data_IF_938292252928
#
_entry.id   IF_938292252928
#
_cell.length_a   1.000
_cell.length_b   1.000
_cell.length_c   1.000
_cell.angle_alpha   90.00
_cell.angle_beta   90.00
_cell.angle_gamma   90.00
#
_symmetry.space_group_name_H-M   'P 1'
#
loop_
_entity.id
_entity.type
_entity.pdbx_description
1 polymer ?
#
# COMPACT_ATOMS: atom_id res chain seq x y z
N UNK A 1 -42.27 31.16 10.25
CA UNK A 1 -40.65 31.16 10.96
C UNK A 1 -40.92 29.32 10.82
N UNK A 2 -39.97 28.64 10.04
CA UNK A 2 -40.34 27.22 9.69
C UNK A 2 -39.31 26.71 10.52
N UNK A 3 -39.91 25.80 11.77
CA UNK A 3 -39.51 24.63 12.44
C UNK A 3 -38.72 23.87 12.09
N UNK A 4 -38.42 23.39 10.95
CA UNK A 4 -38.27 22.73 10.30
C UNK A 4 -36.68 22.18 9.90
N UNK A 5 -35.34 23.06 10.12
CA UNK A 5 -34.16 23.07 9.70
C UNK A 5 -33.14 22.65 10.82
N UNK A 6 -33.67 22.73 12.37
CA UNK A 6 -33.28 22.62 13.42
C UNK A 6 -33.61 20.72 13.93
N UNK A 7 -34.21 20.26 13.43
CA UNK A 7 -34.23 18.67 13.96
C UNK A 7 -33.44 18.16 12.86
N UNK A 8 -32.89 18.50 11.53
CA UNK A 8 -31.82 18.20 10.51
C UNK A 8 -30.91 18.31 10.66
N UNK A 9 -30.66 19.60 11.14
CA UNK A 9 -28.95 20.10 11.36
C UNK A 9 -28.48 19.15 12.39
N UNK A 10 -29.45 19.21 13.76
CA UNK A 10 -28.85 18.58 14.61
C UNK A 10 -28.95 16.78 14.72
N UNK A 11 -28.98 16.30 13.95
CA UNK A 11 -29.10 14.88 13.26
C UNK A 11 -28.21 14.69 12.08
N UNK A 12 -27.85 15.49 11.60
CA UNK A 12 -26.41 15.86 10.76
C UNK A 12 -24.97 15.86 11.57
N UNK A 13 -25.39 17.15 13.15
CA UNK A 13 -24.27 17.38 14.01
C UNK A 13 -23.84 16.04 14.77
N UNK A 14 -25.01 15.62 14.99
CA UNK A 14 -25.10 14.16 15.95
C UNK A 14 -23.69 13.09 14.72
N UNK A 15 -24.33 12.91 13.51
CA UNK A 15 -23.67 12.23 13.21
C UNK A 15 -21.89 12.28 12.73
N UNK A 16 -21.97 13.36 12.72
CA UNK A 16 -20.66 14.16 12.06
C UNK A 16 -19.55 14.07 13.61
N UNK A 17 -20.60 14.26 14.86
CA UNK A 17 -19.88 13.83 16.39
C UNK A 17 -18.98 12.73 16.66
N UNK A 18 -20.44 11.40 16.14
CA UNK A 18 -19.91 10.14 16.49
C UNK A 18 -19.04 9.74 15.41
N UNK A 19 -18.92 9.52 14.19
CA UNK A 19 -18.55 9.54 12.95
C UNK A 19 -17.00 9.87 12.92
N UNK A 20 -16.69 11.34 13.25
CA UNK A 20 -15.87 12.32 13.14
C UNK A 20 -14.51 11.44 13.67
N UNK A 21 -14.67 10.94 15.63
CA UNK A 21 -13.72 10.83 16.14
C UNK A 21 -12.81 9.00 15.22
N UNK A 22 -13.81 8.09 15.20
CA UNK A 22 -13.34 7.35 14.09
C UNK A 22 -12.78 7.43 12.73
N UNK A 23 -13.51 8.51 12.10
CA UNK A 23 -12.30 8.33 10.99
C UNK A 23 -11.13 9.14 10.95
N UNK A 24 -11.04 10.40 12.65
CA UNK A 24 -9.56 10.26 13.05
C UNK A 24 -8.69 9.46 13.04
N UNK A 25 -9.13 8.07 13.96
CA UNK A 25 -8.32 7.42 14.23
C UNK A 25 -7.51 6.44 13.59
N UNK A 26 -9.07 6.15 12.29
CA UNK A 26 -8.99 5.28 10.70
C UNK A 26 -7.81 5.98 9.73
N UNK A 27 -7.91 7.79 9.53
CA UNK A 27 -7.17 8.08 8.94
C UNK A 27 -5.55 7.71 8.83
N UNK A 28 -4.76 7.24 9.56
CA UNK A 28 -3.40 7.28 9.60
C UNK A 28 -3.40 5.34 8.97
N UNK A 29 -4.02 5.02 9.63
CA UNK A 29 -4.44 3.55 9.08
C UNK A 29 -4.42 3.49 7.60
N UNK A 30 -5.72 4.39 7.01
CA UNK A 30 -5.61 4.15 5.74
C UNK A 30 -4.74 4.88 4.84
N UNK A 31 -3.90 5.96 5.21
CA UNK A 31 -2.72 6.59 4.50
C UNK A 31 -1.69 5.88 4.28
N UNK A 32 -1.48 4.79 5.86
CA UNK A 32 -0.33 4.11 5.70
C UNK A 32 -0.53 2.96 4.71
N UNK A 33 -1.79 2.44 4.88
CA UNK A 33 -2.05 1.41 3.75
C UNK A 33 -1.92 2.03 1.94
N UNK A 34 -2.36 3.10 2.01
CA UNK A 34 -1.87 3.52 0.39
C UNK A 34 -0.77 4.10 0.48
N UNK A 35 -0.23 4.47 1.48
CA UNK A 35 1.73 4.67 1.08
C UNK A 35 2.37 3.22 0.64
N UNK A 36 2.10 2.45 1.90
CA UNK A 36 2.40 0.80 1.40
C UNK A 36 2.04 0.45 0.16
N UNK A 37 0.62 0.93 -0.57
CA UNK A 37 0.55 -0.08 -1.34
C UNK A 37 1.13 0.92 -2.76
N UNK A 38 1.39 1.80 -2.71
CA UNK A 38 1.85 2.86 -3.66
C UNK A 38 3.51 2.35 -3.61
N UNK A 39 3.78 2.14 -2.62
CA UNK A 39 5.65 1.93 -2.41
C UNK A 39 5.67 0.00 -3.07
N UNK A 40 4.82 -0.59 -2.92
CA UNK A 40 4.44 -1.80 -3.94
C UNK A 40 4.22 -2.06 -5.01
N UNK A 41 4.29 -1.13 -5.99
CA UNK A 41 4.24 -1.21 -7.20
C UNK A 41 2.72 -1.15 -8.33
N UNK A 42 1.65 -1.14 -7.61
CA UNK A 42 0.94 -1.19 -8.66
C UNK A 42 0.24 0.25 -9.47
N UNK A 43 1.63 0.84 -9.73
CA UNK A 43 1.65 2.15 -10.87
C UNK A 43 0.70 1.89 -12.54
N UNK A 44 0.93 0.57 -12.55
CA UNK A 44 0.39 0.03 -13.55
C UNK A 44 -1.25 -0.11 -13.99
N UNK A 45 -1.94 0.17 -12.77
CA UNK A 45 -3.48 -0.31 -12.71
C UNK A 45 -4.03 0.99 -13.08
N UNK A 46 -3.12 2.54 -12.97
CA UNK A 46 -3.74 3.88 -13.20
C UNK A 46 -3.50 4.36 -14.14
N UNK A 47 -2.57 3.53 -15.27
CA UNK A 47 -2.72 4.82 -16.81
C UNK A 47 -4.10 4.49 -17.72
N UNK A 48 -5.30 4.04 -17.31
CA UNK A 48 -6.90 4.32 -17.51
C UNK A 48 -6.72 6.10 -16.86
N UNK A 49 -6.39 6.61 -15.95
CA UNK A 49 -6.94 7.96 -15.55
C UNK A 49 -6.52 9.25 -16.58
N UNK A 50 -7.47 9.96 -17.35
CA UNK A 50 -6.28 10.84 -18.33
C UNK A 50 -5.42 11.92 -17.49
N UNK A 51 -4.30 12.48 -17.64
CA UNK A 51 -3.21 12.86 -17.42
C UNK A 51 -2.25 12.41 -15.79
N UNK A 52 -2.20 11.44 -16.10
CA UNK A 52 -1.35 10.73 -15.44
C UNK A 52 -0.14 9.77 -16.07
N UNK A 53 1.22 10.24 -16.05
CA UNK A 53 2.39 9.49 -16.69
C UNK A 53 2.88 8.59 -15.76
N UNK A 54 3.43 7.21 -16.67
CA UNK A 54 3.90 6.75 -15.71
C UNK A 54 5.06 6.39 -14.93
N UNK A 55 5.26 7.89 -14.62
CA UNK A 55 6.54 8.71 -13.21
C UNK A 55 5.59 8.49 -12.15
N UNK A 56 5.13 7.32 -11.42
CA UNK A 56 4.70 7.33 -9.84
C UNK A 56 5.05 8.85 -9.00
N UNK A 57 4.86 9.37 -8.54
CA UNK A 57 5.76 10.52 -7.76
C UNK A 57 4.65 11.26 -6.96
N UNK A 58 4.91 11.81 -6.14
CA UNK A 58 3.80 13.06 -4.62
C UNK A 58 2.88 13.42 -5.61
N UNK A 59 3.20 13.45 -7.12
CA UNK A 59 2.10 14.56 -8.06
C UNK A 59 0.64 13.37 -8.18
N UNK A 60 1.04 12.27 -8.36
CA UNK A 60 -0.64 11.70 -8.50
C UNK A 60 -1.35 11.34 -7.07
N UNK A 61 -0.63 10.77 -5.96
CA UNK A 61 -1.53 11.04 -4.83
C UNK A 61 -2.00 12.20 -4.43
N UNK A 62 -1.72 13.67 -4.61
CA UNK A 62 -1.74 15.03 -4.78
C UNK A 62 -3.06 14.99 -5.79
N UNK A 63 -3.12 14.16 -6.68
CA UNK A 63 -4.51 14.51 -7.99
C UNK A 63 -5.29 13.11 -7.09
N UNK A 64 -5.04 12.37 -6.60
CA UNK A 64 -6.01 11.24 -6.43
C UNK A 64 -6.55 11.61 -5.18
N UNK A 65 -5.82 11.92 -4.46
CA UNK A 65 -6.56 13.17 -3.01
C UNK A 65 -7.30 14.04 -3.47
N UNK A 66 -7.06 14.78 -4.49
CA UNK A 66 -7.90 15.80 -5.25
C UNK A 66 -9.48 15.06 -5.38
N UNK A 67 -9.24 14.69 -6.05
CA UNK A 67 -10.44 13.78 -7.17
C UNK A 67 -11.71 13.00 -5.67
N UNK A 68 -10.91 12.80 -4.91
CA UNK A 68 -11.50 12.12 -3.97
C UNK A 68 -12.23 13.20 -2.99
N UNK A 69 -11.86 14.63 -2.90
CA UNK A 69 -12.64 15.81 -2.41
C UNK A 69 -13.18 16.28 -3.20
N UNK A 70 -13.07 16.19 -4.35
CA UNK A 70 -14.16 16.74 -5.19
C UNK A 70 -15.52 15.61 -5.49
N UNK A 71 -15.19 14.22 -5.53
CA UNK A 71 -16.41 13.39 -5.14
C UNK A 71 -16.89 13.46 -3.09
N UNK A 72 -16.59 13.99 -2.88
CA UNK A 72 -17.35 14.27 -1.15
C UNK A 72 -17.82 15.79 -1.48
N UNK A 73 -17.77 16.38 -2.02
CA UNK A 73 -18.36 17.43 -2.64
C UNK A 73 -19.75 17.40 -3.27
N UNK A 74 -19.48 16.20 -4.29
CA UNK A 74 -21.05 15.80 -5.09
C UNK A 74 -21.58 15.00 -4.07
N UNK A 75 -20.44 14.34 -3.49
CA UNK A 75 -22.13 13.51 -2.61
C UNK A 75 -22.88 14.74 -0.87
N UNK A 76 -22.46 15.58 -0.82
CA UNK A 76 -23.02 16.73 0.34
C UNK A 76 -23.82 17.26 -1.03
N UNK A 77 -23.71 16.91 -2.03
CA UNK A 77 -25.02 17.79 -2.77
C UNK A 77 -26.22 17.09 -3.38
N UNK A 78 -26.11 15.62 -3.01
CA UNK A 78 -27.12 14.84 -3.13
C UNK A 78 -27.75 14.63 -2.09
N UNK A 79 -27.69 14.72 -0.91
CA UNK A 79 -28.80 15.24 0.27
C UNK A 79 -29.12 16.80 0.44
N UNK A 80 -28.19 17.57 -0.25
CA UNK A 80 -29.11 18.85 -0.03
C UNK A 80 -29.68 19.78 -1.28
N UNK A 81 -30.65 19.04 -1.60
CA UNK A 81 -31.53 20.07 -2.77
C UNK A 81 -33.19 19.42 -2.50
N UNK A 82 -33.48 20.75 -2.24
CA UNK A 82 -35.24 20.76 -1.86
C UNK A 82 -35.94 21.43 -3.40
N UNK A 83 -36.98 20.74 -3.85
CA UNK A 83 -37.85 21.58 -4.66
C UNK A 83 -37.73 20.96 -6.15
N UNK A 84 -39.21 20.76 -6.76
CA UNK A 84 -40.16 20.89 -6.66
C UNK A 84 -40.99 19.70 -7.40
N UNK A 85 -42.66 19.55 -6.85
CA UNK A 85 -43.76 18.86 -7.14
C UNK A 85 -44.35 19.31 -8.63
N UNK A 86 -45.18 17.84 -9.07
CA UNK A 86 -45.95 18.41 -10.27
C UNK A 86 -46.68 16.84 -10.46
N UNK A 87 -47.95 16.79 -9.53
CA UNK A 87 -48.54 15.84 -10.01
C UNK A 87 -49.34 15.49 -11.45
N UNK A 88 -49.85 14.21 -12.10
CA UNK A 88 -50.77 13.91 -12.31
C UNK A 88 -51.23 12.20 -13.36
N UNK A 89 -52.24 11.70 -12.77
CA UNK A 89 -52.43 10.43 -13.19
C UNK A 89 -52.41 10.08 -14.86
N UNK A 90 -52.61 9.29 -15.11
CA UNK A 90 -53.53 8.79 -15.92
C UNK A 90 -52.88 6.99 -16.01
N UNK A 91 -54.12 6.31 -16.13
CA UNK A 91 -53.87 4.54 -16.50
C UNK A 91 -54.39 5.10 -18.21
N UNK A 92 -53.71 3.55 -18.36
CA UNK A 92 -54.44 2.50 -19.06
C UNK A 92 -53.91 1.32 -19.80
N UNK A 93 -54.28 0.47 -19.65
CA UNK A 93 -54.31 -0.50 -20.64
C UNK A 93 -53.22 -1.44 -21.65
N UNK A 94 -52.97 -2.93 -21.82
CA UNK A 94 -52.97 -3.33 -22.65
C UNK A 94 -51.83 -4.26 -23.33
N UNK A 95 -51.77 -5.40 -23.51
CA UNK A 95 -50.56 -5.91 -24.20
C UNK A 95 -50.27 -7.16 -23.95
N UNK A 96 -50.96 -8.27 -24.32
CA UNK A 96 -51.35 -10.06 -23.85
C UNK A 96 -50.28 -10.57 -24.72
N UNK A 97 -49.64 -11.57 -24.61
CA UNK A 97 -49.30 -12.75 -25.73
C UNK A 97 -47.86 -13.77 -24.86
N UNK A 98 -48.35 -14.86 -24.13
CA UNK A 98 -48.80 -16.37 -24.53
C UNK A 98 -47.58 -16.60 -25.56
N UNK A 99 -46.90 -18.39 -25.27
CA UNK A 99 -47.27 -19.09 -24.54
C UNK A 99 -46.35 -20.42 -24.53
N UNK A 100 -46.05 -20.93 -23.52
CA UNK A 100 -45.51 -22.24 -23.57
C UNK A 100 -46.33 -23.32 -24.21
N UNK A 101 -45.64 -24.42 -25.07
CA UNK A 101 -46.45 -25.40 -25.14
C UNK A 101 -45.57 -26.81 -25.08
N UNK A 102 -45.75 -27.64 -24.46
CA UNK A 102 -45.06 -29.04 -24.63
C UNK A 102 -45.85 -29.92 -25.07
N UNK A 103 -45.82 -30.94 -25.72
CA UNK A 103 -45.85 -32.54 -25.78
C UNK A 103 -45.20 -33.14 -26.79
N UNK A 104 -45.25 -34.30 -25.71
CA UNK A 104 -44.59 -35.95 -26.04
C UNK A 104 -45.41 -36.54 -27.36
N UNK A 105 -44.99 -37.41 -28.23
CA UNK A 105 -45.20 -38.47 -28.69
C UNK A 105 -44.17 -39.44 -29.55
N UNK A 106 -44.03 -40.89 -28.69
CA UNK A 106 -43.91 -41.72 -29.31
C UNK A 106 -44.46 -42.95 -30.21
N UNK A 107 -43.80 -43.14 -31.54
CA UNK A 107 -44.44 -45.13 -31.72
C UNK A 107 -43.18 -45.70 -32.14
N UNK A 108 -42.63 -46.83 -31.76
CA UNK A 108 -42.97 -48.08 -32.17
C UNK A 108 -41.89 -48.41 -33.39
N UNK A 109 -40.95 -49.50 -32.95
CA UNK A 109 -40.81 -50.34 -34.09
C UNK A 109 -41.27 -51.27 -35.35
N UNK A 110 -41.35 -51.48 -35.87
CA UNK A 110 -41.64 -52.52 -37.13
C UNK A 110 -40.72 -52.97 -38.15
N UNK A 111 -40.78 -54.83 -37.60
CA UNK A 111 -39.52 -55.53 -37.76
C UNK A 111 -40.36 -55.61 -39.66
N UNK A 112 -39.25 -55.83 -40.71
CA UNK A 112 -39.44 -56.39 -42.01
C UNK A 112 -38.39 -56.75 -42.73
N UNK A 113 -38.62 -58.34 -42.71
CA UNK A 113 -38.28 -59.26 -43.99
C UNK A 113 -36.92 -59.43 -44.01
N UNK A 114 -36.54 -60.52 -44.03
CA UNK A 114 -35.02 -61.66 -44.38
C UNK A 114 -35.11 -61.84 -45.76
N UNK A 115 -34.18 -61.48 -46.48
CA UNK A 115 -34.20 -61.34 -48.23
C UNK A 115 -33.30 -62.76 -47.89
N UNK A 116 -33.88 -63.80 -48.68
CA UNK A 116 -33.63 -64.55 -49.35
C UNK A 116 -31.56 -64.60 -49.74
N UNK A 117 -30.56 -65.17 -49.95
CA UNK A 117 -29.40 -65.19 -50.58
C UNK A 117 -29.01 -65.37 -51.84
N UNK A 118 -28.62 -64.55 -52.93
CA UNK A 118 -28.26 -64.55 -53.71
C UNK A 118 -26.83 -65.83 -54.32
N UNK A 119 -26.78 -66.55 -54.77
CA UNK A 119 -25.65 -67.57 -55.02
C UNK A 119 -24.45 -66.75 -55.30
N UNK A 120 -23.43 -66.89 -54.96
CA UNK A 120 -22.20 -66.32 -54.82
C UNK A 120 -21.09 -66.57 -55.85
N UNK A 121 -20.65 -65.78 -56.22
CA UNK A 121 -19.51 -65.60 -57.39
C UNK A 121 -18.53 -66.19 -57.64
N UNK A 122 -17.83 -66.94 -57.96
CA UNK A 122 -16.52 -68.03 -58.30
C UNK A 122 -15.49 -67.48 -57.88
N UNK A 123 -14.52 -67.07 -56.75
CA UNK A 123 -13.71 -66.28 -56.46
C UNK A 123 -12.70 -66.64 -57.71
N UNK A 124 -12.12 -65.74 -58.34
CA UNK A 124 -11.26 -64.87 -58.74
C UNK A 124 -10.06 -65.39 -58.09
N UNK A 125 -8.81 -65.91 -59.43
CA UNK A 125 -7.42 -66.03 -58.29
C UNK A 125 -7.02 -64.61 -57.74
N UNK A 126 -6.63 -64.49 -56.37
CA UNK A 126 -6.09 -63.10 -55.82
C UNK A 126 -4.66 -63.33 -56.43
N UNK A 127 -4.30 -61.61 -56.90
CA UNK A 127 -2.95 -61.77 -57.38
C UNK A 127 -2.49 -61.56 -55.66
N UNK A 128 -1.33 -62.30 -55.69
CA UNK A 128 -0.26 -62.50 -54.71
C UNK A 128 0.49 -61.11 -54.34
N UNK A 129 -0.11 -60.67 -53.02
CA UNK A 129 0.23 -59.06 -52.82
C UNK A 129 1.96 -59.27 -53.01
N UNK A 130 2.22 -58.20 -53.47
CA UNK A 130 3.72 -57.39 -53.60
C UNK A 130 4.30 -57.34 -52.17
N UNK A 131 4.80 -57.67 -51.80
CA UNK A 131 5.84 -57.16 -50.82
C UNK A 131 6.07 -55.97 -50.63
N UNK A 132 5.50 -55.27 -49.47
CA UNK A 132 4.92 -54.14 -48.63
C UNK A 132 6.28 -53.57 -48.34
N UNK A 133 7.25 -52.61 -48.98
CA UNK A 133 8.53 -51.74 -48.21
C UNK A 133 8.49 -51.69 -46.73
N UNK A 134 9.41 -52.47 -46.06
CA UNK A 134 9.44 -52.77 -44.94
C UNK A 134 10.02 -51.10 -44.17
N UNK A 135 8.97 -50.50 -43.63
CA UNK A 135 9.51 -49.15 -43.01
C UNK A 135 10.56 -48.39 -42.73
N UNK A 136 11.37 -47.94 -43.06
CA UNK A 136 12.52 -47.21 -42.79
C UNK A 136 12.42 -46.99 -41.14
N UNK A 137 13.48 -46.82 -40.57
CA UNK A 137 13.33 -46.79 -38.94
C UNK A 137 13.80 -45.15 -39.06
N UNK A 138 12.25 -44.30 -38.28
CA UNK A 138 12.76 -43.14 -38.48
C UNK A 138 13.67 -42.52 -36.91
N UNK A 139 14.17 -41.69 -37.32
CA UNK A 139 15.27 -40.65 -36.28
C UNK A 139 14.01 -40.65 -35.21
N UNK A 140 14.40 -41.07 -33.98
CA UNK A 140 14.32 -40.76 -32.42
C UNK A 140 14.57 -39.57 -32.32
N UNK A 141 13.90 -38.61 -32.01
CA UNK A 141 14.09 -36.79 -31.52
C UNK A 141 14.81 -36.74 -30.16
N UNK A 142 15.70 -36.09 -30.94
CA UNK A 142 16.72 -35.75 -29.85
C UNK A 142 15.96 -35.42 -28.36
N UNK A 143 16.19 -35.41 -27.14
CA UNK A 143 15.55 -34.88 -26.08
C UNK A 143 16.46 -33.62 -26.08
N UNK A 144 15.30 -32.77 -25.60
CA UNK A 144 15.21 -31.15 -25.61
C UNK A 144 16.18 -31.09 -24.32
N UNK A 145 17.01 -30.18 -24.19
CA UNK A 145 17.82 -29.84 -22.82
C UNK A 145 17.14 -29.17 -21.93
N UNK A 146 17.06 -29.63 -20.83
CA UNK A 146 15.95 -28.94 -19.66
C UNK A 146 16.58 -27.49 -19.43
N UNK A 147 15.70 -26.71 -19.47
CA UNK A 147 16.29 -25.72 -18.66
C UNK A 147 16.90 -25.40 -17.38
N UNK A 148 17.89 -24.75 -17.30
CA UNK A 148 18.80 -24.91 -16.23
C UNK A 148 17.85 -24.10 -15.43
N UNK A 149 18.08 -23.93 -13.80
CA UNK A 149 17.22 -23.08 -13.20
C UNK A 149 17.78 -21.88 -13.01
N UNK A 150 16.85 -20.84 -13.49
CA UNK A 150 17.37 -19.52 -13.00
C UNK A 150 18.45 -19.26 -11.37
N UNK A 151 19.09 -19.07 -11.72
CA UNK A 151 20.11 -18.30 -10.36
C UNK A 151 18.75 -17.40 -9.19
N UNK A 152 18.83 -18.11 -8.38
CA UNK A 152 18.46 -17.44 -7.06
C UNK A 152 18.27 -16.00 -6.63
N UNK A 153 17.75 -15.17 -6.78
CA UNK A 153 17.97 -13.48 -6.77
C UNK A 153 18.63 -13.64 -4.66
N UNK A 154 20.32 -13.35 -4.86
CA UNK A 154 20.76 -13.04 -3.61
C UNK A 154 20.01 -11.82 -3.08
N UNK A 155 19.44 -12.30 -1.61
CA UNK A 155 18.77 -11.64 -0.62
C UNK A 155 19.82 -10.02 -0.52
N UNK A 156 18.33 -9.03 -0.24
CA UNK A 156 19.26 -7.87 -0.70
C UNK A 156 20.16 -7.43 0.64
N UNK A 157 21.12 -6.70 1.16
CA UNK A 157 21.35 -6.40 2.90
C UNK A 157 20.27 -6.04 3.63
N UNK A 158 20.60 -6.37 4.90
CA UNK A 158 19.32 -5.52 5.42
C UNK A 158 19.84 -4.13 5.69
N UNK A 159 19.13 -3.22 5.98
CA UNK A 159 19.24 -1.65 6.33
C UNK A 159 20.44 -1.72 7.39
N UNK A 160 21.41 -0.96 7.56
CA UNK A 160 22.38 -0.59 8.93
C UNK A 160 21.24 0.35 9.56
N UNK A 161 21.30 -0.35 11.14
CA UNK A 161 20.67 0.71 12.23
C UNK A 161 21.48 1.87 12.09
N UNK A 162 20.57 3.09 12.23
CA UNK A 162 20.87 4.22 12.87
C UNK A 162 22.18 4.47 13.95
N UNK A 163 23.17 5.53 13.57
CA UNK A 163 23.84 5.85 14.72
C UNK A 163 23.77 6.97 15.46
N UNK A 164 23.69 6.78 16.70
CA UNK A 164 23.18 9.00 17.38
C UNK A 164 24.16 8.69 18.34
N UNK A 165 25.02 10.28 18.34
CA UNK A 165 25.89 10.58 19.06
C UNK A 165 25.45 11.99 19.87
N UNK A 166 25.97 12.38 20.94
CA UNK A 166 26.13 13.97 21.18
C UNK A 166 27.13 14.35 21.35
N UNK A 167 27.44 15.25 20.79
CA UNK A 167 28.78 16.34 20.70
C UNK A 167 28.67 17.14 21.48
N UNK A 168 29.77 17.69 22.73
CA UNK A 168 29.68 18.84 23.50
C UNK A 168 31.05 19.56 23.01
N UNK A 169 31.00 20.77 22.56
CA UNK A 169 32.52 21.56 22.44
C UNK A 169 32.69 22.53 23.09
N UNK A 170 33.63 22.34 24.22
CA UNK A 170 33.68 23.45 24.54
C UNK A 170 35.23 23.26 25.39
N UNK A 171 36.05 24.63 25.35
CA UNK A 171 38.00 24.13 25.75
C UNK A 171 37.65 24.42 26.96
N UNK A 172 36.85 24.85 27.98
CA UNK A 172 36.64 24.59 29.35
C UNK A 172 36.25 23.67 30.13
N UNK A 173 36.08 23.32 31.54
CA UNK A 173 35.65 22.09 32.08
C UNK A 173 33.53 22.88 32.01
N UNK A 174 32.75 21.73 31.31
CA UNK A 174 31.55 21.99 31.84
C UNK A 174 30.93 20.70 32.37
N UNK A 175 29.60 20.63 32.99
CA UNK A 175 28.83 19.93 33.30
C UNK A 175 27.10 19.68 32.93
N UNK A 176 26.86 18.82 32.64
CA UNK A 176 25.31 18.45 32.24
C UNK A 176 24.55 17.23 32.43
N UNK A 177 23.60 17.22 31.59
CA UNK A 177 23.19 15.83 32.10
C UNK A 177 22.18 15.30 30.38
N UNK A 178 22.45 14.19 30.02
CA UNK A 178 21.66 13.29 28.93
C UNK A 178 20.86 12.20 29.33
N UNK A 179 19.22 12.57 28.63
CA UNK A 179 18.29 11.96 28.47
C UNK A 179 18.45 10.88 27.12
N UNK A 180 18.19 9.93 27.19
CA UNK A 180 17.57 9.03 25.84
C UNK A 180 16.35 8.10 26.32
N UNK A 181 15.12 8.57 25.58
CA UNK A 181 13.92 7.49 25.54
C UNK A 181 14.22 7.02 24.21
N UNK A 182 13.80 5.47 23.93
CA UNK A 182 13.83 4.18 23.19
C UNK A 182 12.64 3.33 23.79
N UNK A 183 12.63 2.86 22.40
CA UNK A 183 11.28 1.52 22.57
C UNK A 183 11.36 0.28 24.20
N UNK A 184 12.52 0.34 24.51
CA UNK A 184 12.43 0.32 25.90
C UNK A 184 12.51 0.52 27.16
N UNK A 185 12.45 1.82 26.88
CA UNK A 185 12.23 2.99 27.89
C UNK A 185 12.92 4.30 27.88
N UNK A 186 13.38 5.20 29.19
CA UNK A 186 14.08 6.23 29.39
C UNK A 186 15.42 5.81 29.95
N UNK A 187 16.42 6.40 29.87
CA UNK A 187 17.50 6.10 30.43
C UNK A 187 17.94 7.97 30.61
N UNK A 188 18.41 8.02 32.00
CA UNK A 188 19.26 9.25 32.04
C UNK A 188 20.58 9.50 32.78
N UNK A 189 21.47 10.29 32.57
CA UNK A 189 23.20 10.13 33.26
C UNK A 189 23.37 11.05 33.53
N UNK A 190 24.35 11.71 34.31
CA UNK A 190 24.73 12.76 34.31
C UNK A 190 26.16 12.67 33.30
N UNK A 191 27.15 14.12 32.95
CA UNK A 191 27.66 14.14 32.04
C UNK A 191 28.86 15.15 32.51
N UNK A 192 29.55 15.05 31.77
CA UNK A 192 31.41 16.19 32.32
C UNK A 192 32.26 16.06 31.27
N UNK A 193 32.86 17.02 31.11
CA UNK A 193 34.31 17.22 30.35
C UNK A 193 34.68 18.42 30.12
N UNK A 194 35.60 18.37 29.29
CA UNK A 194 36.42 19.47 28.78
C UNK A 194 36.54 19.35 27.12
N UNK A 195 36.97 20.24 26.64
CA UNK A 195 37.36 20.03 25.41
C UNK A 195 36.53 19.63 24.33
N UNK A 196 36.47 19.34 22.95
CA UNK A 196 35.32 18.32 22.55
C UNK A 196 35.34 16.94 23.12
N UNK A 197 34.01 16.76 23.35
CA UNK A 197 33.33 15.70 24.14
C UNK A 197 32.57 14.83 22.87
N UNK A 198 32.96 13.92 22.80
CA UNK A 198 31.61 12.80 21.94
C UNK A 198 30.98 11.59 23.02
N UNK A 199 29.80 11.93 22.87
CA UNK A 199 29.08 10.95 23.44
C UNK A 199 28.17 9.74 22.64
N UNK A 200 28.64 8.91 22.20
CA UNK A 200 28.28 7.06 21.50
C UNK A 200 26.92 7.11 22.64
N UNK A 201 25.68 6.63 21.70
CA UNK A 201 24.69 6.52 22.23
C UNK A 201 24.31 4.85 21.55
N UNK A 202 24.22 3.50 22.46
CA UNK A 202 24.29 2.66 22.41
C UNK A 202 22.92 1.61 22.64
N UNK A 203 21.93 2.41 21.90
CA UNK A 203 20.26 2.39 22.29
C UNK A 203 19.68 2.36 20.78
N UNK A 204 19.17 0.90 20.76
CA UNK A 204 18.61 1.21 19.34
C UNK A 204 17.22 1.32 19.77
N UNK A 205 16.46 1.44 18.23
CA UNK A 205 14.86 2.21 18.53
C UNK A 205 14.59 3.13 19.29
N UNK A 206 15.72 4.55 18.61
CA UNK A 206 15.83 5.56 19.54
C UNK A 206 14.56 6.78 19.57
N UNK A 207 14.02 7.27 19.91
CA UNK A 207 12.84 8.14 19.69
C UNK A 207 12.84 9.28 20.25
N UNK A 208 14.16 9.48 21.45
CA UNK A 208 14.12 11.06 22.13
C UNK A 208 15.60 11.25 22.21
N UNK A 209 16.53 11.93 22.07
CA UNK A 209 17.54 12.41 22.55
C UNK A 209 17.47 13.83 22.97
N UNK A 210 17.55 13.90 24.69
CA UNK A 210 17.62 15.39 24.98
C UNK A 210 19.06 15.87 26.05
N UNK A 211 20.20 16.90 25.70
CA UNK A 211 21.24 16.98 26.53
C UNK A 211 21.06 18.46 26.65
N UNK A 212 21.84 18.74 27.88
CA UNK A 212 22.51 19.57 28.51
C UNK A 212 23.65 19.82 28.99
N UNK A 213 24.68 20.79 28.80
CA UNK A 213 25.84 21.32 29.24
C UNK A 213 25.84 22.69 29.77
N UNK A 214 26.45 22.76 30.84
CA UNK A 214 26.31 24.05 31.47
C UNK A 214 28.30 24.51 32.23
N UNK A 215 28.46 25.47 31.15
CA UNK A 215 30.14 26.31 31.47
C UNK A 215 30.44 26.39 33.41
N UNK A 216 31.57 26.10 33.35
CA UNK A 216 31.89 25.87 35.13
C UNK A 216 32.89 27.18 35.17
N UNK A 217 32.99 27.92 34.19
CA UNK A 217 33.45 29.53 33.97
C UNK A 217 32.83 30.53 33.69
N UNK A 218 33.15 31.27 33.84
CA UNK A 218 32.99 32.95 33.57
C UNK A 218 33.32 33.92 32.12
N UNK A 219 33.53 32.50 31.13
CA UNK A 219 34.57 32.49 29.55
C UNK A 219 34.02 33.05 29.48
N UNK A 220 33.87 34.24 27.70
CA UNK A 220 33.18 34.83 26.63
C UNK A 220 33.68 33.26 25.89
N UNK A 221 33.71 32.38 25.53
CA UNK A 221 33.80 31.16 25.24
C UNK A 221 32.64 30.84 24.77
N UNK A 222 32.29 30.56 23.80
CA UNK A 222 31.23 29.37 22.93
C UNK A 222 30.67 27.70 23.44
N UNK A 223 30.17 28.21 24.29
CA UNK A 223 29.85 26.23 24.57
C UNK A 223 28.70 25.80 23.85
N UNK A 224 28.72 24.61 22.71
CA UNK A 224 28.03 24.00 21.77
C UNK A 224 27.49 22.48 22.02
N UNK A 225 26.44 22.46 21.95
CA UNK A 225 25.94 20.62 22.15
C UNK A 225 25.10 20.34 20.80
N UNK A 226 25.41 19.33 19.99
CA UNK A 226 24.83 18.89 19.21
C UNK A 226 24.57 17.62 19.46
N UNK A 227 23.44 16.95 19.14
CA UNK A 227 22.52 15.85 18.26
C UNK A 227 22.79 15.50 16.60
N UNK A 228 23.84 13.89 16.78
CA UNK A 228 23.90 13.78 15.62
C UNK A 228 23.47 12.61 14.90
N UNK A 229 22.85 12.03 14.05
CA UNK A 229 22.48 11.04 13.43
C UNK A 229 23.62 10.52 11.98
N UNK A 230 24.41 9.04 12.53
CA UNK A 230 24.67 8.76 11.38
C UNK A 230 26.13 9.25 10.70
N UNK A 231 26.59 10.52 11.78
CA UNK A 231 27.56 11.85 11.67
C UNK A 231 27.10 13.46 11.65
N UNK A 232 25.81 13.33 10.90
CA UNK A 232 25.22 14.49 10.45
C UNK A 232 24.78 15.24 11.85
N UNK A 233 24.89 16.61 11.90
CA UNK A 233 23.91 17.04 13.17
C UNK A 233 22.91 17.76 13.05
N UNK A 234 21.30 16.94 14.09
CA UNK A 234 20.22 16.83 13.37
C UNK A 234 19.70 17.99 14.33
N UNK A 235 20.58 18.46 15.58
CA UNK A 235 20.28 19.41 16.42
C UNK A 235 21.42 19.69 16.76
N UNK A 236 21.17 21.29 17.65
CA UNK A 236 22.42 22.10 17.83
C UNK A 236 21.72 23.45 18.94
N UNK A 237 22.19 23.52 19.78
CA UNK A 237 22.73 24.94 20.98
C UNK A 237 23.66 25.56 21.19
N UNK A 238 23.68 26.87 21.32
CA UNK A 238 25.34 27.46 21.71
C UNK A 238 25.00 28.42 22.80
N UNK A 239 25.63 28.17 23.75
CA UNK A 239 25.66 29.38 24.43
C UNK A 239 27.43 29.93 25.00
N UNK A 240 27.16 31.57 24.95
CA UNK A 240 28.50 32.12 25.19
C UNK A 240 28.05 32.90 26.54
N UNK A 241 27.39 32.93 27.63
CA UNK A 241 26.95 33.40 28.64
C UNK A 241 28.20 33.03 29.75
N UNK A 242 28.60 33.82 30.40
CA UNK A 242 28.86 33.76 31.60
C UNK A 242 28.58 32.51 32.64
N UNK A 243 29.11 31.26 33.29
CA UNK A 243 27.95 29.97 33.61
C UNK A 243 27.09 29.73 32.68
N UNK A 244 27.60 29.57 31.50
CA UNK A 244 25.78 29.71 30.00
C UNK A 244 25.52 28.40 30.31
N UNK A 245 24.43 27.85 29.79
CA UNK A 245 23.70 26.56 29.76
C UNK A 245 23.22 26.66 28.19
N UNK A 246 23.56 25.64 27.96
CA UNK A 246 22.96 24.83 26.64
C UNK A 246 21.96 23.88 26.81
N UNK A 247 21.22 23.63 26.07
CA UNK A 247 20.18 22.87 25.85
C UNK A 247 19.42 22.45 24.41
N UNK A 248 19.78 21.01 24.34
CA UNK A 248 19.04 20.40 22.53
C UNK A 248 18.22 19.27 23.40
N UNK A 249 17.15 19.43 22.29
CA UNK A 249 16.20 18.01 22.25
C UNK A 249 15.83 17.83 20.65
N UNK A 250 15.60 16.54 20.47
CA UNK A 250 15.91 16.09 19.04
C UNK A 250 14.67 14.76 19.18
N UNK A 251 13.77 14.54 17.75
CA UNK A 251 13.11 13.28 18.06
C UNK A 251 12.99 12.56 16.64
N UNK A 252 12.83 11.33 16.95
CA UNK A 252 13.18 10.12 15.62
C UNK A 252 12.09 9.76 14.88
N UNK A 253 10.55 10.17 15.16
CA UNK A 253 9.39 9.59 15.06
C UNK A 253 8.99 9.56 13.38
#
# INVERSE_FOLDING_TARGET
MAAGSTGRNLVVAVVYVLTFPIWLTLFPFIVGIFVWRNSYGWAETLDALPGIGPSGGLVAGVIAFGYIIVLFAAFGAIFGGSGDGGNTQQATDGGAADAPGTDTSTPTPTAAATQTPIPEPTPTPTSTPTPTATPTPTSTPTPTPTPTPEPTPTPAPEPAEPTYEVRIQYDAEWQGSLSITADGGSASRSVDGSGTTTIEIDESDVQIISANAQKQDDSSATLTIQILQNGDVVAEATTDTEYGLAQVSESFF
#
